data_IF_576769312970
#
_entry.id   IF_576769312970
#
_cell.length_a   1.000
_cell.length_b   1.000
_cell.length_c   1.000
_cell.angle_alpha   90.00
_cell.angle_beta   90.00
_cell.angle_gamma   90.00
#
_symmetry.space_group_name_H-M   'P 1'
#
loop_
_entity.id
_entity.type
_entity.pdbx_description
1 polymer ?
#
# COMPACT_ATOMS: atom_id res chain seq x y z
N UNK A 1 11.84 -19.34 -15.84
CA UNK A 1 11.61 -19.30 -14.57
C UNK A 1 10.26 -18.43 -14.55
N UNK A 2 8.91 -19.51 -15.02
CA UNK A 2 7.68 -18.15 -14.41
C UNK A 2 7.42 -18.34 -12.89
N UNK A 3 7.36 -18.13 -12.01
CA UNK A 3 6.64 -18.28 -11.20
C UNK A 3 4.87 -17.79 -10.84
N UNK A 4 4.15 -19.01 -11.07
CA UNK A 4 2.85 -19.17 -11.52
C UNK A 4 1.52 -18.04 -10.70
N UNK A 5 2.26 -18.02 -9.50
CA UNK A 5 1.69 -16.84 -8.49
C UNK A 5 2.10 -15.50 -8.15
N UNK A 6 3.25 -15.13 -9.26
CA UNK A 6 3.61 -13.91 -8.92
C UNK A 6 2.86 -13.18 -10.01
N UNK A 7 2.23 -12.36 -10.19
CA UNK A 7 1.75 -11.22 -11.35
C UNK A 7 2.23 -10.07 -11.53
N UNK A 8 3.61 -9.36 -10.68
CA UNK A 8 4.19 -9.00 -10.85
C UNK A 8 4.92 -8.19 -10.28
N UNK A 9 6.68 -7.89 -10.57
CA UNK A 9 7.17 -7.60 -9.26
C UNK A 9 7.91 -6.14 -9.65
N UNK A 10 8.91 -5.73 -8.51
CA UNK A 10 8.87 -4.50 -8.97
C UNK A 10 10.27 -4.08 -7.88
N UNK A 11 11.82 -3.51 -8.37
CA UNK A 11 12.28 -3.01 -7.23
C UNK A 11 12.03 -1.33 -6.99
N UNK A 12 11.81 -1.11 -5.99
CA UNK A 12 10.91 0.16 -5.03
C UNK A 12 11.81 0.66 -3.99
N UNK A 13 12.01 2.50 -4.33
CA UNK A 13 12.09 2.73 -2.49
C UNK A 13 11.02 2.73 -2.08
N UNK A 14 11.00 2.13 -0.41
CA UNK A 14 9.95 2.74 0.29
C UNK A 14 10.35 4.24 1.12
N UNK A 15 9.09 4.97 1.64
CA UNK A 15 9.46 6.12 2.19
C UNK A 15 8.26 5.58 3.49
N UNK A 16 8.34 5.47 4.63
CA UNK A 16 7.32 5.64 5.60
C UNK A 16 6.93 6.96 6.08
N UNK A 17 5.95 7.01 6.83
CA UNK A 17 5.57 8.01 7.35
C UNK A 17 6.21 8.35 8.30
N UNK A 18 6.39 9.73 9.25
CA UNK A 18 7.09 9.59 10.80
C UNK A 18 5.59 9.07 11.69
N UNK A 19 4.63 8.78 11.44
CA UNK A 19 3.72 8.00 12.29
C UNK A 19 3.93 6.92 12.14
N UNK A 20 4.50 6.45 11.45
CA UNK A 20 3.96 5.13 11.17
C UNK A 20 5.77 4.30 11.62
N UNK A 21 7.05 4.79 11.49
CA UNK A 21 8.00 4.46 11.37
C UNK A 21 8.04 3.97 13.14
N UNK A 22 7.76 4.61 13.93
CA UNK A 22 7.50 3.69 15.70
C UNK A 22 7.70 2.56 15.55
N UNK A 23 6.48 1.87 14.97
CA UNK A 23 6.09 0.74 14.63
C UNK A 23 6.64 -0.49 13.81
N UNK A 24 7.58 0.08 13.17
CA UNK A 24 8.06 -0.52 11.90
C UNK A 24 9.93 -0.37 11.93
N UNK A 25 10.74 -0.43 13.00
CA UNK A 25 12.05 0.12 13.31
C UNK A 25 13.04 -0.42 12.62
N UNK A 26 12.69 -1.66 11.38
CA UNK A 26 13.38 -2.06 10.91
C UNK A 26 13.39 -1.82 8.89
N UNK A 27 12.67 -0.68 9.32
CA UNK A 27 12.53 -0.03 7.90
C UNK A 27 13.64 0.18 6.78
N UNK A 28 13.64 -0.22 5.95
CA UNK A 28 14.76 0.04 4.87
C UNK A 28 14.57 0.54 4.00
N UNK A 29 15.04 0.99 3.10
CA UNK A 29 14.73 2.42 2.02
C UNK A 29 14.64 1.59 0.91
N UNK A 30 14.65 0.35 0.40
CA UNK A 30 14.83 -0.62 -0.60
C UNK A 30 13.77 -1.85 -0.26
N UNK A 31 12.98 -1.87 -1.46
CA UNK A 31 12.25 -3.32 -0.85
C UNK A 31 12.31 -3.85 -3.06
N UNK A 32 11.63 -5.54 -2.50
CA UNK A 32 10.78 -5.62 -4.03
C UNK A 32 9.10 -5.72 -3.14
N UNK A 33 9.14 -5.19 -4.38
CA UNK A 33 7.13 -5.28 -4.06
C UNK A 33 6.76 -5.92 -5.22
N UNK A 34 6.21 -7.00 -4.67
CA UNK A 34 5.35 -8.27 -5.90
C UNK A 34 4.03 -7.93 -5.49
N UNK A 35 3.51 -8.28 -6.48
CA UNK A 35 2.05 -8.31 -6.41
C UNK A 35 1.40 -10.27 -6.82
N UNK A 36 0.57 -10.38 -5.87
CA UNK A 36 0.23 -11.88 -6.09
C UNK A 36 -1.19 -11.75 -5.89
N UNK A 37 -1.34 -13.15 -7.36
CA UNK A 37 -2.67 -13.99 -7.19
C UNK A 37 -3.63 -14.34 -5.78
N UNK A 38 -2.90 -15.23 -5.54
CA UNK A 38 -3.06 -15.91 -4.10
C UNK A 38 -2.38 -15.01 -2.94
N UNK A 39 -2.75 -14.58 -2.08
CA UNK A 39 -2.36 -14.40 -0.95
C UNK A 39 -1.88 -15.47 0.40
N UNK A 40 -3.28 -15.78 0.53
CA UNK A 40 -2.45 -17.13 1.47
C UNK A 40 -1.82 -17.68 1.39
N UNK A 41 -1.45 -17.74 0.64
CA UNK A 41 0.29 -18.98 -0.46
C UNK A 41 1.50 -18.25 0.31
N UNK A 42 1.53 -16.67 -0.08
CA UNK A 42 2.23 -16.34 0.20
C UNK A 42 2.81 -15.83 1.94
N UNK A 43 1.65 -15.74 2.75
CA UNK A 43 1.36 -15.74 3.70
C UNK A 43 2.06 -16.96 4.71
N UNK A 44 1.74 -18.27 3.96
CA UNK A 44 1.60 -19.23 4.43
C UNK A 44 3.53 -19.48 4.60
N UNK A 45 3.92 -19.14 3.35
CA UNK A 45 5.51 -19.24 3.19
C UNK A 45 6.46 -18.60 3.80
N UNK A 46 5.69 -16.90 3.93
CA UNK A 46 6.35 -16.48 5.01
C UNK A 46 5.83 -16.33 6.61
N UNK A 47 5.37 -17.28 7.07
CA UNK A 47 5.08 -18.04 8.30
C UNK A 47 6.27 -18.91 8.52
N UNK A 48 6.42 -19.98 7.62
CA UNK A 48 7.34 -20.44 7.43
C UNK A 48 9.04 -20.59 7.41
N UNK A 49 9.05 -18.84 6.72
CA UNK A 49 10.06 -19.17 6.43
C UNK A 49 10.61 -17.23 6.19
N UNK A 50 10.21 -16.81 7.99
CA UNK A 50 10.46 -15.80 8.63
C UNK A 50 11.45 -14.95 8.59
N UNK A 51 12.14 -14.69 8.32
CA UNK A 51 13.12 -13.51 8.30
C UNK A 51 13.42 -12.28 9.74
N UNK A 52 14.89 -11.94 9.76
CA UNK A 52 14.94 -10.82 10.78
C UNK A 52 14.80 -9.22 10.49
N UNK A 53 14.42 -9.08 9.04
CA UNK A 53 13.59 -8.01 7.89
C UNK A 53 12.17 -8.15 7.79
N UNK A 54 11.68 -7.24 8.64
CA UNK A 54 10.09 -7.00 8.21
C UNK A 54 9.38 -7.61 7.30
N UNK A 55 9.38 -8.11 6.65
CA UNK A 55 8.23 -8.88 5.22
C UNK A 55 6.61 -7.96 5.46
N UNK A 56 6.01 -7.36 4.40
CA UNK A 56 4.76 -6.82 5.30
C UNK A 56 4.14 -7.19 3.96
N UNK A 57 2.83 -7.71 4.29
CA UNK A 57 1.78 -8.35 3.26
C UNK A 57 0.41 -7.20 3.37
N UNK A 58 0.31 -6.77 2.31
CA UNK A 58 -1.06 -6.08 2.41
C UNK A 58 -2.34 -6.73 1.45
N UNK A 59 -3.27 -7.38 2.01
CA UNK A 59 -4.26 -8.17 1.53
C UNK A 59 -5.42 -7.34 1.50
N UNK A 60 -5.64 -7.36 0.17
CA UNK A 60 -6.57 -6.56 -0.31
C UNK A 60 -8.00 -7.57 -0.46
N UNK A 61 -9.32 -6.86 0.63
CA UNK A 61 -10.21 -7.73 0.56
C UNK A 61 -10.72 -7.11 -0.64
N UNK A 62 -11.12 -6.08 -0.61
CA UNK A 62 -12.08 -5.35 -1.46
C UNK A 62 -11.43 -4.21 -2.35
N UNK A 63 -11.60 -4.73 -3.79
CA UNK A 63 -11.30 -3.71 -4.72
C UNK A 63 -11.94 -2.93 -4.87
N UNK A 64 -11.75 -1.56 -4.65
CA UNK A 64 -12.86 -0.59 -4.43
C UNK A 64 -13.26 -0.28 -6.30
N UNK A 65 -12.08 -0.37 -6.97
CA UNK A 65 -12.05 -0.04 -8.39
C UNK A 65 -10.65 -0.52 -9.10
N UNK A 66 -10.39 -1.07 -10.32
CA UNK A 66 -9.73 -1.00 -11.26
C UNK A 66 -9.88 -0.34 -12.43
N UNK A 67 -8.95 0.16 -13.11
CA UNK A 67 -9.55 1.22 -14.45
C UNK A 67 -8.30 1.25 -15.14
N UNK A 68 -8.73 1.44 -16.53
CA UNK A 68 -7.05 1.59 -17.45
C UNK A 68 -6.94 3.33 -16.88
N UNK A 69 -5.57 3.77 -16.96
CA UNK A 69 -5.17 5.09 -16.94
C UNK A 69 -4.03 5.28 -17.77
N UNK A 70 -3.86 6.03 -18.19
CA UNK A 70 -2.39 6.03 -19.30
C UNK A 70 -1.17 5.98 -18.79
N UNK A 71 -0.12 5.48 -19.25
CA UNK A 71 1.03 5.36 -18.60
C UNK A 71 1.04 3.78 -17.54
N UNK A 72 2.51 3.55 -17.17
CA UNK A 72 2.67 2.69 -16.38
C UNK A 72 2.44 2.96 -14.67
N UNK A 73 2.02 2.02 -14.03
CA UNK A 73 2.34 2.42 -12.17
C UNK A 73 3.71 2.72 -12.55
N UNK A 74 3.93 3.80 -11.93
CA UNK A 74 5.29 4.22 -10.83
C UNK A 74 5.64 4.29 -9.59
N UNK A 75 3.59 4.57 -8.74
CA UNK A 75 4.24 4.91 -7.64
C UNK A 75 2.89 3.85 -6.95
N UNK A 76 3.08 3.63 -5.83
CA UNK A 76 1.90 2.78 -4.70
C UNK A 76 2.09 3.27 -3.19
N UNK A 77 1.24 3.60 -3.31
CA UNK A 77 0.53 4.20 -1.22
C UNK A 77 0.04 3.77 -0.60
N UNK A 78 0.14 3.44 0.16
CA UNK A 78 -0.52 3.08 1.42
C UNK A 78 -1.00 3.59 2.44
N UNK A 79 -2.18 4.11 2.80
CA UNK A 79 -2.30 4.35 4.09
C UNK A 79 -3.26 3.81 4.80
N UNK A 80 -3.94 4.24 6.60
CA UNK A 80 -4.42 3.55 7.49
C UNK A 80 -5.35 4.65 7.81
N UNK A 81 -6.71 4.36 7.66
CA UNK A 81 -7.43 5.32 8.03
C UNK A 81 -8.08 4.72 9.94
N UNK A 82 -7.67 6.10 10.83
CA UNK A 82 -7.91 5.92 12.31
C UNK A 82 -9.24 5.36 12.94
N UNK A 83 -10.07 5.92 11.60
CA UNK A 83 -12.23 5.90 12.08
C UNK A 83 -12.50 5.15 10.67
N UNK A 84 -12.50 4.25 10.97
CA UNK A 84 -12.96 4.01 9.10
C UNK A 84 -14.03 2.64 9.28
N UNK A 85 -14.70 2.18 10.51
CA UNK A 85 -15.41 0.96 10.53
C UNK A 85 -16.57 1.01 10.07
N UNK A 86 -17.28 2.23 9.53
CA UNK A 86 -18.35 2.06 8.73
C UNK A 86 -18.59 1.88 6.95
N UNK A 87 -19.32 1.32 6.51
CA UNK A 87 -19.22 1.34 5.64
C UNK A 87 -19.12 2.06 4.43
N UNK A 88 -19.91 4.10 4.87
CA UNK A 88 -20.28 4.64 4.69
C UNK A 88 -19.36 5.55 4.82
N UNK A 89 -17.89 5.49 5.43
CA UNK A 89 -16.89 6.14 5.44
C UNK A 89 -15.85 5.38 4.35
N UNK A 90 -15.74 4.30 4.09
CA UNK A 90 -15.25 3.16 2.97
C UNK A 90 -15.66 3.69 1.70
N UNK A 91 -16.82 3.85 1.17
CA UNK A 91 -17.84 4.18 0.63
C UNK A 91 -17.23 5.77 -0.31
N UNK A 92 -17.17 7.13 1.07
CA UNK A 92 -16.78 8.55 0.68
C UNK A 92 -15.50 8.38 0.64
N UNK A 93 -14.36 7.82 0.75
CA UNK A 93 -13.22 7.14 0.53
C UNK A 93 -13.16 6.91 -1.42
N UNK A 94 -13.57 6.19 -1.52
CA UNK A 94 -13.92 5.18 -2.97
C UNK A 94 -14.36 6.16 -3.61
N UNK A 95 -15.16 7.21 -3.57
CA UNK A 95 -16.06 8.17 -4.46
C UNK A 95 -14.69 9.66 -4.66
N UNK A 96 -14.28 9.31 -3.91
CA UNK A 96 -12.80 10.42 -3.48
C UNK A 96 -11.90 10.01 -4.46
N UNK A 97 -10.85 8.81 -4.08
CA UNK A 97 -10.43 8.39 -4.88
C UNK A 97 -10.50 8.08 -6.49
N UNK A 98 -12.16 7.96 -6.82
CA UNK A 98 -12.72 7.39 -8.18
C UNK A 98 -12.71 8.81 -9.31
N UNK A 99 -12.22 9.84 -8.38
CA UNK A 99 -11.62 11.42 -9.03
C UNK A 99 -11.12 11.29 -9.45
N UNK A 100 -10.00 10.94 -9.10
CA UNK A 100 -8.37 11.04 -9.13
C UNK A 100 -8.13 9.78 -10.47
N UNK A 101 -7.63 11.03 -11.74
CA UNK A 101 -7.61 10.21 -12.79
C UNK A 101 -6.07 9.34 -13.26
N UNK A 102 -5.68 9.63 -11.75
CA UNK A 102 -4.41 8.71 -12.18
C UNK A 102 -4.30 7.27 -11.30
N UNK A 103 -5.05 7.35 -10.63
CA UNK A 103 -5.49 6.03 -9.80
C UNK A 103 -6.07 5.45 -10.77
N UNK A 104 -4.89 3.66 -11.00
CA UNK A 104 -5.48 2.76 -11.64
C UNK A 104 -6.10 1.93 -10.60
N UNK A 105 -5.56 1.52 -9.43
CA UNK A 105 -6.27 0.54 -8.48
C UNK A 105 -6.24 1.03 -7.05
N UNK A 106 -7.65 0.85 -6.50
CA UNK A 106 -7.47 1.77 -5.33
C UNK A 106 -8.56 0.46 -4.38
N UNK A 107 -7.76 0.07 -3.37
CA UNK A 107 -8.31 -1.44 -2.75
C UNK A 107 -8.42 -0.96 -1.21
N UNK A 108 -9.01 -2.04 -0.56
CA UNK A 108 -9.20 -1.71 1.06
C UNK A 108 -8.77 -3.26 0.93
N UNK A 109 -8.26 -3.27 2.29
CA UNK A 109 -7.51 -4.64 2.94
C UNK A 109 -6.66 -4.30 4.42
N UNK A 110 -5.99 -5.25 4.94
CA UNK A 110 -5.29 -5.29 6.23
C UNK A 110 -4.08 -5.67 5.68
N UNK A 111 -3.35 -5.46 7.07
CA UNK A 111 -1.23 -5.62 6.82
C UNK A 111 -1.37 -6.28 8.05
N UNK A 112 -0.84 -7.42 7.24
CA UNK A 112 0.39 -8.80 8.22
C UNK A 112 1.63 -8.33 7.98
N UNK A 113 2.28 -8.27 8.93
CA UNK A 113 4.21 -8.36 9.02
C UNK A 113 4.47 -9.81 9.64
N UNK A 114 5.38 -10.16 9.34
CA UNK A 114 6.50 -11.18 9.19
C UNK A 114 7.48 -10.69 9.64
N UNK A 115 8.06 -11.04 10.47
CA UNK A 115 9.62 -11.11 11.33
C UNK A 115 9.78 -11.65 12.41
N UNK A 116 10.98 -12.51 12.30
CA UNK A 116 11.47 -13.46 13.34
C UNK A 116 11.61 -12.51 15.07
N UNK A 117 11.70 -10.99 14.38
CA UNK A 117 12.03 -10.16 16.20
C UNK A 117 10.88 -8.85 15.42
N UNK A 118 9.94 -9.32 16.40
CA UNK A 118 8.58 -8.48 16.41
C UNK A 118 8.67 -6.95 16.89
N UNK A 119 8.06 -6.25 16.20
CA UNK A 119 8.54 -4.86 17.42
C UNK A 119 7.48 -5.14 18.65
N UNK A 120 7.93 -3.93 19.29
CA UNK A 120 7.66 -3.88 20.96
C UNK A 120 6.35 -3.44 20.91
N UNK A 121 5.45 -2.61 20.31
CA UNK A 121 4.24 -2.28 19.69
C UNK A 121 3.39 -2.41 18.60
N UNK A 122 2.42 -3.48 18.91
CA UNK A 122 1.29 -3.38 17.22
C UNK A 122 0.95 -2.49 17.04
N UNK A 123 1.42 -2.51 15.69
CA UNK A 123 0.59 -1.40 15.00
C UNK A 123 -1.60 -1.38 15.03
N UNK A 124 -1.71 -0.24 15.21
CA UNK A 124 -3.18 -0.18 15.87
C UNK A 124 -4.51 -0.52 14.61
N UNK A 125 -3.92 0.14 13.79
CA UNK A 125 -4.89 0.43 12.68
C UNK A 125 -4.18 -0.71 11.19
N UNK A 126 -3.85 -2.18 11.62
CA UNK A 126 -3.84 -2.97 10.69
C UNK A 126 -5.04 -3.62 9.73
N UNK A 127 -5.96 -3.39 10.02
CA UNK A 127 -7.27 -4.05 9.32
C UNK A 127 -7.66 -2.33 8.60
N UNK A 128 -7.11 -2.04 8.64
CA UNK A 128 -8.11 -0.22 7.96
C UNK A 128 -7.07 0.22 6.89
N UNK A 129 -6.50 -0.60 5.92
CA UNK A 129 -5.87 -0.35 4.87
C UNK A 129 -6.30 0.32 3.20
N UNK A 130 -5.96 1.02 3.18
CA UNK A 130 -6.10 1.53 2.09
C UNK A 130 -4.72 1.65 0.86
N UNK A 131 -4.71 0.74 -0.39
CA UNK A 131 -3.82 1.35 -1.52
C UNK A 131 -4.25 1.36 -2.47
N UNK A 132 -3.17 2.38 -2.77
CA UNK A 132 -3.41 3.01 -3.97
C UNK A 132 -2.45 3.05 -5.23
N UNK A 133 -2.76 2.63 -6.40
CA UNK A 133 -1.75 2.21 -7.27
C UNK A 133 -2.07 4.05 -8.37
N UNK A 134 -0.70 4.22 -8.31
CA UNK A 134 -1.30 5.45 -9.09
C UNK A 134 -0.16 5.00 -10.64
N UNK A 135 -0.18 5.87 -12.07
CA UNK A 135 -0.04 5.53 -13.14
C UNK A 135 0.37 7.12 -13.79
N UNK A 136 1.37 7.67 -13.72
CA UNK A 136 1.44 8.73 -14.08
C UNK A 136 3.20 8.83 -14.74
N UNK A 137 3.55 9.59 -15.62
CA UNK A 137 4.62 9.99 -16.37
C UNK A 137 5.17 10.90 -15.75
N UNK A 138 5.37 11.33 -15.06
CA UNK A 138 5.38 13.09 -14.01
C UNK A 138 6.39 12.23 -13.11
N UNK A 139 7.66 12.49 -12.38
CA UNK A 139 8.56 11.82 -11.47
C UNK A 139 7.64 11.77 -10.48
N UNK A 140 8.50 10.91 -9.81
CA UNK A 140 7.89 10.41 -7.92
C UNK A 140 7.63 11.27 -7.06
N UNK A 141 8.10 12.89 -7.39
CA UNK A 141 8.03 13.71 -5.95
C UNK A 141 6.77 14.45 -6.68
N UNK A 142 6.26 14.61 -7.95
CA UNK A 142 5.08 15.26 -8.29
C UNK A 142 3.84 13.90 -8.13
N UNK A 143 4.21 12.63 -7.97
CA UNK A 143 3.31 11.69 -7.91
C UNK A 143 3.22 11.66 -6.19
N UNK A 144 4.22 11.93 -5.33
CA UNK A 144 3.92 11.87 -4.05
C UNK A 144 2.80 13.37 -3.94
N UNK A 145 2.88 14.65 -4.33
CA UNK A 145 2.41 15.55 -4.22
C UNK A 145 0.72 15.30 -4.71
N UNK A 146 0.92 14.53 -5.57
CA UNK A 146 -0.54 14.59 -5.64
C UNK A 146 -1.38 13.11 -4.92
N UNK A 147 -0.65 12.35 -4.52
CA UNK A 147 -1.08 11.46 -3.17
C UNK A 147 -1.52 12.08 -1.86
N UNK A 148 -0.70 13.20 -1.63
CA UNK A 148 -0.67 13.69 -0.18
C UNK A 148 -1.93 14.77 -0.47
N UNK A 149 -2.25 15.51 -1.48
CA UNK A 149 -3.37 16.25 -2.16
C UNK A 149 -5.22 15.31 -2.19
N UNK A 150 -4.69 14.11 -2.08
CA UNK A 150 -5.88 13.03 -2.01
C UNK A 150 -6.12 12.84 -0.84
N UNK A 151 -5.11 12.70 -0.33
CA UNK A 151 -5.16 12.84 1.52
C UNK A 151 -6.11 13.80 2.09
N UNK A 152 -5.43 15.09 2.03
CA UNK A 152 -6.12 16.06 1.80
C UNK A 152 -7.27 16.05 2.30
N UNK A 153 -7.82 15.37 0.94
CA UNK A 153 -9.14 15.78 0.15
C UNK A 153 -10.42 14.93 0.94
N UNK A 154 -9.54 13.50 1.29
CA UNK A 154 -10.33 12.65 2.69
C UNK A 154 -10.37 13.39 3.95
N UNK A 155 -9.27 13.83 4.06
CA UNK A 155 -9.29 14.25 5.51
C UNK A 155 -10.37 15.60 5.77
N UNK A 156 -10.38 16.53 4.62
CA UNK A 156 -11.37 17.44 4.77
C UNK A 156 -12.64 16.57 4.70
N UNK A 157 -13.36 15.49 4.77
CA UNK A 157 -14.16 14.81 4.25
C UNK A 157 -15.15 14.45 5.49
N UNK A 158 -13.55 14.63 6.62
CA UNK A 158 -13.49 14.42 8.20
C UNK A 158 -13.33 12.86 8.75
N UNK A 159 -12.55 12.31 7.55
CA UNK A 159 -11.91 10.99 7.62
C UNK A 159 -10.60 11.05 7.60
N UNK A 160 -9.80 10.30 8.85
CA UNK A 160 -8.74 10.62 9.24
C UNK A 160 -8.22 9.45 8.51
N UNK A 161 -7.27 10.01 7.11
CA UNK A 161 -6.26 9.55 6.45
C UNK A 161 -4.98 9.50 6.46
N UNK A 162 -4.11 8.78 7.11
CA UNK A 162 -3.01 8.86 7.50
C UNK A 162 -1.48 8.37 6.41
N UNK A 163 -0.78 8.26 6.23
CA UNK A 163 -0.21 7.80 5.10
C UNK A 163 0.58 6.49 5.79
N UNK A 164 0.90 5.54 5.45
CA UNK A 164 1.90 4.26 6.14
C UNK A 164 3.22 4.35 5.52
N UNK A 165 3.21 4.11 4.04
CA UNK A 165 3.92 3.67 3.29
C UNK A 165 4.17 4.29 1.62
N UNK A 166 4.81 4.78 0.94
CA UNK A 166 5.14 5.16 -0.19
C UNK A 166 6.23 4.62 -0.74
N UNK A 167 5.69 4.05 -1.94
CA UNK A 167 6.59 3.30 -2.80
C UNK A 167 6.79 3.87 -4.13
N UNK A 168 8.04 4.49 -4.46
CA UNK A 168 8.34 4.89 -5.47
C UNK A 168 9.24 3.84 -6.83
N UNK A 169 8.49 3.58 -7.99
CA UNK A 169 8.83 2.07 -8.45
C UNK A 169 10.10 2.55 -9.22
N UNK A 170 11.17 1.85 -9.08
CA UNK A 170 12.63 2.10 -9.71
C UNK A 170 12.61 1.59 -11.01
N UNK A 171 12.54 -0.25 -11.01
CA UNK A 171 12.41 -0.85 -11.93
C UNK A 171 11.13 -1.83 -12.01
N UNK A 172 10.76 -2.12 -13.18
CA UNK A 172 9.86 -3.94 -13.39
C UNK A 172 10.75 -4.57 -13.41
N UNK A 173 10.62 -5.75 -12.67
CA UNK A 173 11.41 -6.71 -12.69
C UNK A 173 11.08 -8.64 -13.18
N UNK A 174 9.35 -8.40 -13.29
CA UNK A 174 8.52 -9.35 -14.05
C UNK A 174 7.16 -8.77 -14.24
#
# INVERSE_FOLDING_TARGET
MSSDNIESLYFVTGTFSNESKPYFSDSSNHYILAKFKDSKFIEDELSKHNQEKTSFVFNIKDELFQREVLGQTNFVTVYYLEYGEYDEDLQQVADILLKRDKISIGGLGHMSTFCTTPSKFTFPYSENIVVIEVASEKGHQSVKKYCDQTKRDVNRKGLTMTNLLSLSILEKLK
#
